data_IF_931915372157
#
_entry.id   IF_931915372157
#
_cell.length_a   1.000
_cell.length_b   1.000
_cell.length_c   1.000
_cell.angle_alpha   90.00
_cell.angle_beta   90.00
_cell.angle_gamma   90.00
#
_symmetry.space_group_name_H-M   'P 1'
#
loop_
_entity.id
_entity.type
_entity.pdbx_description
1 polymer ?
#
# COMPACT_ATOMS: atom_id res chain seq x y z
N UNK A 1 -19.46 52.16 -38.68
CA UNK A 1 -18.53 51.84 -37.71
C UNK A 1 -18.07 51.76 -36.05
N UNK A 2 -18.33 53.39 -35.90
CA UNK A 2 -18.55 53.64 -34.81
C UNK A 2 -19.92 53.02 -33.50
N UNK A 3 -20.85 52.94 -33.90
CA UNK A 3 -22.13 52.32 -33.25
C UNK A 3 -21.80 50.77 -32.74
N UNK A 4 -21.33 50.09 -33.66
CA UNK A 4 -20.72 48.88 -33.18
C UNK A 4 -19.54 48.29 -32.44
N UNK A 5 -18.49 49.69 -32.41
CA UNK A 5 -17.70 49.33 -31.28
C UNK A 5 -17.92 50.33 -29.95
N UNK A 6 -19.33 51.05 -29.96
CA UNK A 6 -20.03 51.48 -28.74
C UNK A 6 -20.55 50.01 -28.39
N UNK A 7 -21.32 49.53 -28.97
CA UNK A 7 -21.83 48.10 -28.64
C UNK A 7 -20.97 47.06 -27.94
N UNK A 8 -19.78 46.96 -28.39
CA UNK A 8 -19.23 45.88 -27.85
C UNK A 8 -18.31 46.51 -26.63
N UNK A 9 -17.96 47.54 -26.57
CA UNK A 9 -17.76 48.46 -25.29
C UNK A 9 -18.80 48.20 -24.16
N UNK A 10 -19.78 48.91 -24.59
CA UNK A 10 -20.99 48.53 -23.23
C UNK A 10 -21.13 47.11 -23.03
N UNK A 11 -20.63 45.81 -23.84
CA UNK A 11 -21.22 44.65 -23.47
C UNK A 11 -19.94 44.37 -22.83
N UNK A 12 -18.78 44.98 -22.56
CA UNK A 12 -17.46 44.29 -21.89
C UNK A 12 -17.81 44.97 -20.62
N UNK A 13 -18.27 46.30 -20.58
CA UNK A 13 -18.29 46.61 -19.20
C UNK A 13 -19.43 46.03 -18.52
N UNK A 14 -20.25 45.47 -19.39
CA UNK A 14 -21.31 44.75 -18.78
C UNK A 14 -20.95 43.42 -18.26
N UNK A 15 -19.78 42.79 -18.37
CA UNK A 15 -19.28 41.58 -18.23
C UNK A 15 -18.34 41.80 -17.31
N UNK A 16 -17.99 42.99 -16.73
CA UNK A 16 -16.94 43.86 -15.74
C UNK A 16 -17.90 43.70 -14.02
N UNK A 17 -18.94 44.08 -15.40
CA UNK A 17 -19.80 44.93 -13.91
C UNK A 17 -20.91 43.42 -13.04
N UNK A 18 -20.60 41.92 -13.95
CA UNK A 18 -20.79 40.98 -13.08
C UNK A 18 -20.26 40.40 -11.83
N UNK A 19 -20.49 40.89 -10.43
CA UNK A 19 -19.67 40.30 -9.25
C UNK A 19 -19.50 39.14 -9.36
N UNK A 20 -18.49 38.43 -10.09
CA UNK A 20 -18.02 37.20 -9.96
C UNK A 20 -17.75 36.94 -8.62
N UNK A 21 -19.02 36.21 -7.68
CA UNK A 21 -19.00 36.27 -6.85
C UNK A 21 -17.77 34.66 -6.36
N UNK A 22 -17.16 34.88 -6.27
CA UNK A 22 -15.73 33.53 -6.11
C UNK A 22 -16.02 33.53 -4.81
N UNK A 23 -16.88 32.72 -4.30
CA UNK A 23 -16.86 31.75 -3.56
C UNK A 23 -15.32 31.28 -3.00
N UNK A 24 -14.68 31.98 -2.83
CA UNK A 24 -13.32 31.75 -1.90
C UNK A 24 -13.62 31.48 -0.53
N UNK A 25 -13.99 30.03 0.03
CA UNK A 25 -14.47 29.56 1.13
C UNK A 25 -12.76 28.47 1.64
N UNK A 26 -12.36 29.17 0.99
CA UNK A 26 -11.07 28.00 1.15
C UNK A 26 -9.67 28.82 0.92
N UNK A 27 -9.02 29.32 1.99
CA UNK A 27 -7.84 30.17 1.68
C UNK A 27 -6.53 28.66 1.68
N UNK A 28 -5.97 29.00 0.47
CA UNK A 28 -5.35 27.94 0.36
C UNK A 28 -3.56 27.82 1.20
N UNK A 29 -3.45 28.48 1.81
CA UNK A 29 -2.28 28.97 2.50
C UNK A 29 -3.04 28.05 4.15
N UNK A 30 -4.08 28.54 4.44
CA UNK A 30 -4.96 27.70 5.66
C UNK A 30 -5.16 26.10 5.44
N UNK A 31 -5.61 26.25 4.47
CA UNK A 31 -5.88 24.46 3.61
C UNK A 31 -4.34 23.45 3.83
N UNK A 32 -3.01 24.46 3.27
CA UNK A 32 -2.11 23.80 3.74
C UNK A 32 -0.95 23.84 4.97
N UNK A 33 -1.74 24.70 5.76
CA UNK A 33 -1.14 24.93 7.68
C UNK A 33 -1.88 23.36 7.91
N UNK A 34 -3.39 23.55 7.73
CA UNK A 34 -4.23 22.40 8.05
C UNK A 34 -3.76 20.65 7.58
N UNK A 35 -3.34 20.78 6.77
CA UNK A 35 -2.42 19.50 6.17
C UNK A 35 -1.51 19.31 6.76
N UNK A 36 -0.54 19.58 6.98
CA UNK A 36 0.49 20.26 7.60
C UNK A 36 0.37 19.46 9.22
N UNK A 37 -0.28 19.96 9.83
CA UNK A 37 -1.05 19.95 11.14
C UNK A 37 -1.86 18.27 11.40
N UNK A 38 -2.13 17.91 10.14
CA UNK A 38 -3.15 16.60 9.95
C UNK A 38 -1.49 15.87 10.19
N UNK A 39 -0.96 15.71 9.01
CA UNK A 39 0.47 15.15 8.75
C UNK A 39 1.20 14.81 10.08
N UNK A 40 1.62 15.63 10.51
CA UNK A 40 2.10 15.87 12.04
C UNK A 40 1.26 14.28 12.82
N UNK A 41 0.35 14.26 13.22
CA UNK A 41 -0.07 12.93 13.69
C UNK A 41 0.60 11.82 13.34
N UNK A 42 0.81 10.74 14.55
CA UNK A 42 1.79 9.76 14.14
C UNK A 42 0.68 8.56 15.32
N UNK A 43 0.98 7.46 14.74
CA UNK A 43 0.12 6.24 16.12
C UNK A 43 0.90 5.55 16.44
N UNK A 44 0.79 4.62 17.51
CA UNK A 44 1.16 3.46 18.65
C UNK A 44 0.09 2.54 18.21
N UNK A 45 0.49 1.30 18.17
CA UNK A 45 -0.22 0.28 18.49
C UNK A 45 0.73 -0.60 20.04
N UNK A 46 -0.92 -1.13 20.42
CA UNK A 46 -0.57 -2.01 21.39
C UNK A 46 -1.55 -2.98 21.69
N UNK A 47 -1.43 -4.17 22.26
CA UNK A 47 -2.56 -5.40 22.27
C UNK A 47 -2.40 -5.90 23.44
N UNK A 48 -3.35 -6.71 24.22
CA UNK A 48 -4.16 -7.59 24.87
C UNK A 48 -4.13 -9.04 24.60
N UNK A 49 -3.54 -9.68 25.03
CA UNK A 49 -4.10 -11.26 24.56
C UNK A 49 -4.77 -11.83 25.59
N UNK A 50 -6.18 -12.35 25.21
CA UNK A 50 -6.48 -12.99 25.94
C UNK A 50 -7.43 -14.31 26.01
N UNK A 51 -7.57 -15.54 25.78
CA UNK A 51 -8.08 -16.89 25.59
C UNK A 51 -7.92 -16.92 23.96
N UNK A 52 -6.45 -16.94 23.84
CA UNK A 52 -5.92 -16.89 22.45
C UNK A 52 -6.89 -16.07 21.17
N UNK A 53 -6.88 -14.73 21.66
CA UNK A 53 -7.60 -13.90 21.14
C UNK A 53 -6.93 -12.64 21.59
N UNK A 54 -6.32 -11.77 20.28
CA UNK A 54 -5.77 -10.45 20.49
C UNK A 54 -7.33 -9.51 20.21
N UNK A 55 -7.19 -8.14 21.12
CA UNK A 55 -7.30 -6.64 20.82
C UNK A 55 -6.36 -5.89 20.83
N UNK A 56 -6.77 -5.09 19.43
CA UNK A 56 -5.41 -4.01 19.58
C UNK A 56 -5.69 -2.50 20.40
N UNK A 57 -5.26 -2.24 20.73
CA UNK A 57 -5.12 -0.88 20.91
C UNK A 57 -4.35 0.61 20.13
N UNK A 58 -5.08 1.52 19.47
CA UNK A 58 -4.23 2.36 18.59
C UNK A 58 -4.25 3.49 19.52
N UNK A 59 -3.57 4.27 19.63
CA UNK A 59 -3.24 5.63 20.43
C UNK A 59 -2.72 6.20 19.33
N UNK A 60 -3.45 7.48 18.93
CA UNK A 60 -3.46 8.48 17.92
C UNK A 60 -2.52 9.79 19.03
N UNK A 61 -1.25 10.29 18.46
CA UNK A 61 -0.17 11.03 18.71
C UNK A 61 -0.49 11.99 18.47
N UNK A 62 0.16 13.67 19.08
CA UNK A 62 0.20 15.19 18.41
C UNK A 62 -1.28 15.02 17.67
N UNK A 63 -2.14 15.14 18.18
CA UNK A 63 -3.62 15.76 18.13
C UNK A 63 -3.36 17.47 18.32
N UNK A 64 -4.13 17.53 17.54
CA UNK A 64 -4.68 19.09 17.66
C UNK A 64 -5.86 19.86 18.05
N UNK A 65 -5.75 21.01 18.63
CA UNK A 65 -7.46 21.44 18.69
C UNK A 65 -8.15 21.43 17.32
N UNK A 66 -7.35 22.13 16.14
CA UNK A 66 -8.24 22.64 14.94
C UNK A 66 -9.04 21.54 14.04
N UNK A 67 -8.60 20.18 14.58
CA UNK A 67 -8.90 19.14 13.91
C UNK A 67 -9.92 18.09 14.23
N UNK A 68 -10.55 17.71 13.88
CA UNK A 68 -11.07 16.31 14.08
C UNK A 68 -10.72 14.99 13.75
N UNK A 69 -11.20 13.71 14.46
CA UNK A 69 -10.89 12.49 13.45
C UNK A 69 -12.14 11.51 13.06
N UNK A 70 -12.26 10.67 12.26
CA UNK A 70 -13.23 9.89 11.71
C UNK A 70 -12.77 8.58 11.72
N UNK A 71 -12.96 7.54 12.62
CA UNK A 71 -12.80 6.67 12.45
C UNK A 71 -13.67 5.58 11.15
N UNK A 72 -13.31 5.36 10.03
CA UNK A 72 -14.26 5.19 8.97
C UNK A 72 -14.66 3.55 9.62
N UNK A 73 -13.73 2.69 9.91
CA UNK A 73 -14.35 1.29 10.32
C UNK A 73 -15.82 1.47 11.41
N UNK A 74 -16.16 1.84 12.14
CA UNK A 74 -16.64 1.95 12.98
C UNK A 74 -17.50 3.49 13.12
N UNK A 75 -17.77 4.28 12.15
CA UNK A 75 -17.87 5.59 12.04
C UNK A 75 -18.41 6.43 13.05
N UNK A 76 -17.33 6.61 13.94
CA UNK A 76 -17.30 7.05 14.98
C UNK A 76 -16.59 8.66 15.22
N UNK A 77 -16.61 9.39 15.65
CA UNK A 77 -16.20 11.14 15.30
C UNK A 77 -15.33 11.32 16.92
N UNK A 78 -14.19 11.67 16.77
CA UNK A 78 -13.34 12.16 17.90
C UNK A 78 -12.75 13.47 17.49
N UNK A 79 -13.09 14.21 18.73
CA UNK A 79 -12.63 16.01 18.41
C UNK A 79 -11.52 15.81 19.65
N UNK A 80 -10.98 16.87 19.73
CA UNK A 80 -10.09 17.10 20.86
C UNK A 80 -10.40 17.63 21.75
N UNK A 81 -11.52 16.99 22.62
CA UNK A 81 -12.28 17.27 23.60
C UNK A 81 -12.11 15.74 24.24
N UNK A 82 -11.74 14.74 23.24
CA UNK A 82 -11.75 13.46 23.71
C UNK A 82 -10.19 12.92 24.28
N UNK A 83 -9.39 13.88 23.83
CA UNK A 83 -8.15 13.88 24.30
C UNK A 83 -7.46 13.73 25.53
N UNK A 84 -6.46 12.59 25.72
CA UNK A 84 -5.91 12.91 27.19
C UNK A 84 -5.11 14.18 27.87
N UNK A 85 -5.61 15.01 28.70
CA UNK A 85 -5.39 16.54 28.55
C UNK A 85 -3.91 16.13 29.22
N UNK A 86 -3.14 16.68 28.53
CA UNK A 86 -1.63 17.10 29.19
C UNK A 86 -0.66 15.97 28.06
N UNK A 87 -1.77 15.33 26.92
CA UNK A 87 -0.52 14.32 25.86
C UNK A 87 -1.29 14.45 24.76
N UNK A 88 -2.07 15.35 24.59
CA UNK A 88 -2.24 15.77 23.11
C UNK A 88 -2.67 14.04 22.28
N UNK A 89 -2.94 13.05 23.29
CA UNK A 89 -3.46 11.19 22.93
C UNK A 89 -4.77 10.89 22.77
N UNK A 90 -5.13 10.14 21.82
CA UNK A 90 -6.37 9.65 22.24
C UNK A 90 -6.63 8.09 21.40
N UNK A 91 -6.85 7.71 22.85
CA UNK A 91 -6.72 5.82 23.05
C UNK A 91 -7.92 5.53 22.37
N UNK A 92 -7.73 4.36 21.30
CA UNK A 92 -8.88 4.01 20.83
C UNK A 92 -8.70 2.19 20.82
N UNK A 93 -9.62 1.74 21.70
CA UNK A 93 -9.65 0.13 22.20
C UNK A 93 -11.13 -0.47 20.65
N UNK A 94 -10.48 -1.78 21.29
CA UNK A 94 -11.36 -2.74 20.51
C UNK A 94 -11.22 -3.73 19.50
N UNK A 95 -10.08 -2.88 18.71
CA UNK A 95 -9.96 -3.79 17.50
C UNK A 95 -9.26 -5.00 17.66
N UNK A 96 -9.99 -5.43 16.37
CA UNK A 96 -9.45 -6.90 15.46
C UNK A 96 -8.12 -6.91 14.74
N UNK A 97 -7.52 -8.42 14.87
CA UNK A 97 -6.41 -8.45 14.01
C UNK A 97 -6.52 -8.28 12.81
N UNK A 98 -5.22 -8.44 11.68
CA UNK A 98 -5.41 -8.85 10.58
C UNK A 98 -6.26 -7.28 9.82
N UNK A 99 -6.76 -6.42 10.28
CA UNK A 99 -7.44 -5.19 9.90
C UNK A 99 -6.55 -3.92 9.62
N UNK A 100 -7.19 -3.69 8.47
CA UNK A 100 -6.68 -1.88 8.22
C UNK A 100 -7.69 -1.01 8.86
N UNK A 101 -7.48 0.35 9.82
CA UNK A 101 -8.35 1.03 10.26
C UNK A 101 -7.98 2.11 9.47
N UNK A 102 -8.94 2.59 8.51
CA UNK A 102 -8.56 4.10 8.25
C UNK A 102 -9.50 5.00 9.02
N UNK A 103 -8.46 6.32 9.82
CA UNK A 103 -8.80 7.56 9.97
C UNK A 103 -9.09 8.38 9.17
N UNK A 104 -10.05 9.27 8.95
CA UNK A 104 -9.96 10.20 8.07
C UNK A 104 -9.90 11.48 9.07
N UNK A 105 -9.52 12.61 8.84
CA UNK A 105 -8.92 13.69 9.58
C UNK A 105 -9.67 15.23 8.64
N UNK A 106 -10.22 15.49 9.26
CA UNK A 106 -10.73 17.43 8.92
C UNK A 106 -10.82 18.11 9.57
N UNK A 107 -10.91 19.10 9.07
CA UNK A 107 -11.07 20.68 9.92
C UNK A 107 -12.07 20.61 11.02
N UNK A 108 -11.65 21.49 12.14
CA UNK A 108 -12.85 21.49 13.37
C UNK A 108 -12.83 23.55 13.08
N UNK A 109 -12.59 24.11 11.90
CA UNK A 109 -13.30 25.68 11.89
C UNK A 109 -14.59 25.64 11.39
N UNK A 110 -15.08 26.29 12.09
CA UNK A 110 -16.16 26.86 11.74
C UNK A 110 -16.10 27.79 11.05
N UNK A 111 -16.85 27.75 9.41
CA UNK A 111 -17.48 28.09 7.89
C UNK A 111 -15.63 28.05 7.35
N UNK A 112 -14.84 27.06 7.15
CA UNK A 112 -13.72 26.90 6.65
C UNK A 112 -14.07 25.35 6.04
N UNK A 113 -13.83 25.39 4.67
CA UNK A 113 -13.89 23.98 4.01
C UNK A 113 -14.53 22.66 4.63
N UNK A 114 -15.77 23.02 4.93
CA UNK A 114 -16.57 22.60 6.28
C UNK A 114 -16.42 20.93 5.31
N UNK A 115 -16.55 19.97 5.81
CA UNK A 115 -16.75 18.53 5.56
C UNK A 115 -15.35 17.92 4.49
N UNK A 116 -14.15 19.25 4.13
CA UNK A 116 -13.23 18.41 3.54
C UNK A 116 -12.26 17.40 4.26
N UNK A 117 -12.03 15.96 3.92
CA UNK A 117 -11.38 15.87 4.34
C UNK A 117 -9.51 16.52 4.14
N UNK A 118 -8.62 16.73 5.12
CA UNK A 118 -7.77 16.95 4.84
C UNK A 118 -6.56 16.35 4.75
N UNK A 119 -6.57 14.67 5.20
CA UNK A 119 -5.95 13.82 4.80
C UNK A 119 -6.41 12.29 5.91
N UNK A 120 -6.20 11.17 4.60
CA UNK A 120 -6.55 9.99 5.58
C UNK A 120 -4.97 9.24 6.12
N UNK A 121 -4.90 8.73 7.49
CA UNK A 121 -4.68 7.57 8.31
C UNK A 121 -4.81 6.40 7.84
N UNK A 122 -3.78 5.48 7.35
CA UNK A 122 -3.71 4.52 7.76
C UNK A 122 -3.32 3.24 8.66
N UNK A 123 -3.68 2.74 9.37
CA UNK A 123 -3.25 1.64 10.57
C UNK A 123 -3.69 0.25 10.71
N UNK A 124 -2.61 -0.35 9.99
CA UNK A 124 -2.57 -2.43 9.42
C UNK A 124 -1.92 -2.90 10.83
N UNK A 125 -2.85 -3.42 11.50
CA UNK A 125 -2.79 -4.13 12.62
C UNK A 125 -2.39 -5.70 12.24
N UNK A 126 -1.77 -6.41 12.65
CA UNK A 126 -1.08 -7.45 12.27
C UNK A 126 -2.23 -8.74 12.60
N UNK A 127 -2.05 -9.38 11.21
CA UNK A 127 -2.53 -10.69 11.70
C UNK A 127 -2.18 -11.54 13.01
N UNK A 128 -3.20 -12.68 13.34
CA UNK A 128 -2.43 -13.48 14.72
C UNK A 128 -3.12 -14.59 14.50
N UNK A 129 -2.34 -15.45 15.01
CA UNK A 129 -2.08 -17.25 14.45
C UNK A 129 -2.56 -17.26 16.46
N UNK A 130 -3.97 -18.25 16.54
CA UNK A 130 -4.66 -18.75 17.66
C UNK A 130 -3.67 -20.06 17.68
N UNK A 131 -3.05 -20.61 17.22
CA UNK A 131 -2.11 -21.62 17.22
C UNK A 131 -0.94 -21.93 17.56
N UNK A 132 -0.11 -20.27 18.03
CA UNK A 132 1.33 -20.30 17.93
C UNK A 132 1.75 -21.01 19.16
N UNK A 133 1.16 -20.80 20.33
CA UNK A 133 1.23 -21.24 21.70
C UNK A 133 1.10 -23.18 21.96
N UNK A 134 0.49 -23.11 20.55
CA UNK A 134 -0.16 -25.15 20.69
C UNK A 134 1.52 -25.88 20.87
N UNK A 135 1.92 -26.63 21.82
CA UNK A 135 2.35 -27.11 21.85
C UNK A 135 3.41 -28.61 20.52
N UNK A 136 2.26 -28.50 19.61
CA UNK A 136 3.13 -29.00 18.30
C UNK A 136 4.09 -28.13 17.85
N UNK A 137 3.99 -26.73 18.46
CA UNK A 137 4.67 -26.00 17.74
C UNK A 137 6.47 -26.16 18.17
N UNK A 138 6.61 -26.84 19.53
CA UNK A 138 7.30 -27.18 20.74
C UNK A 138 8.73 -28.03 19.42
N UNK A 139 10.23 -27.20 18.95
CA UNK A 139 10.87 -27.90 17.64
C UNK A 139 10.77 -27.31 16.76
N UNK A 140 9.90 -26.52 16.30
CA UNK A 140 9.42 -26.04 14.77
C UNK A 140 8.81 -24.66 15.17
N UNK A 141 9.36 -23.71 16.33
CA UNK A 141 9.63 -22.03 16.38
C UNK A 141 9.65 -21.47 15.45
N UNK A 142 10.28 -21.81 14.91
CA UNK A 142 10.82 -21.08 12.93
C UNK A 142 9.67 -21.51 12.24
N UNK A 143 9.08 -22.04 12.38
CA UNK A 143 8.18 -22.57 10.77
C UNK A 143 7.10 -21.69 11.04
N UNK A 144 6.54 -20.87 9.67
CA UNK A 144 5.99 -19.83 9.43
C UNK A 144 4.98 -20.38 10.30
N UNK A 145 3.80 -21.18 10.35
CA UNK A 145 2.73 -21.66 11.12
C UNK A 145 2.87 -21.53 12.34
N UNK A 146 4.09 -21.47 12.92
CA UNK A 146 4.03 -21.18 14.66
C UNK A 146 4.48 -19.73 14.69
N UNK A 147 4.77 -19.42 14.12
CA UNK A 147 4.49 -18.06 14.34
C UNK A 147 3.58 -17.39 14.46
N UNK A 148 3.55 -15.86 15.66
CA UNK A 148 2.73 -15.51 16.22
C UNK A 148 1.98 -14.25 15.49
N UNK A 149 2.27 -13.72 14.26
CA UNK A 149 2.25 -12.67 13.74
C UNK A 149 1.63 -12.74 11.91
N UNK A 150 0.98 -14.07 11.73
CA UNK A 150 0.62 -14.94 10.50
C UNK A 150 -0.67 -14.90 9.93
N UNK A 151 -1.24 -14.61 9.42
CA UNK A 151 -2.24 -14.54 8.60
C UNK A 151 -3.36 -16.49 8.72
N UNK A 152 -3.77 -17.07 9.84
CA UNK A 152 -4.10 -18.37 9.70
C UNK A 152 -5.46 -18.21 9.51
N UNK A 153 -5.63 -18.75 7.81
CA UNK A 153 -6.45 -19.24 7.50
C UNK A 153 -6.89 -20.65 7.00
N UNK A 154 -6.38 -21.04 7.99
CA UNK A 154 -6.86 -23.07 8.08
C UNK A 154 -7.02 -23.37 9.11
N UNK A 155 -8.41 -24.48 9.33
CA UNK A 155 -8.76 -25.54 10.50
C UNK A 155 -7.41 -25.83 11.06
N UNK A 156 -7.70 -26.16 12.74
CA UNK A 156 -6.93 -27.01 13.34
C UNK A 156 -5.62 -28.26 12.56
N UNK A 157 -6.62 -29.20 12.28
CA UNK A 157 -6.35 -30.14 11.78
C UNK A 157 -5.13 -30.03 10.66
N UNK A 158 -5.34 -28.96 9.79
CA UNK A 158 -4.71 -28.99 8.44
C UNK A 158 -3.32 -28.28 8.92
N UNK A 159 -3.66 -27.34 9.95
CA UNK A 159 -1.93 -26.59 10.55
C UNK A 159 -1.57 -28.00 11.23
N UNK A 160 -2.24 -28.83 12.16
CA UNK A 160 -1.41 -29.87 12.94
C UNK A 160 -0.63 -30.67 12.02
N UNK A 161 -1.25 -31.24 11.01
CA UNK A 161 -0.99 -32.05 9.75
C UNK A 161 0.62 -31.18 9.35
N UNK A 162 0.39 -30.13 8.88
CA UNK A 162 1.29 -29.04 7.99
C UNK A 162 2.61 -28.91 9.05
N UNK A 163 2.59 -29.01 10.50
CA UNK A 163 3.55 -28.53 11.69
C UNK A 163 4.19 -29.94 11.61
N UNK A 164 3.82 -31.02 11.61
CA UNK A 164 4.25 -32.69 11.96
C UNK A 164 5.11 -33.03 10.29
N UNK A 165 4.34 -32.40 9.48
CA UNK A 165 5.08 -32.73 7.86
C UNK A 165 6.64 -32.22 8.23
N UNK A 166 6.48 -30.68 9.08
CA UNK A 166 7.78 -30.46 8.48
C UNK A 166 8.74 -30.33 9.54
N UNK A 167 8.56 -31.47 10.72
CA UNK A 167 8.93 -31.64 11.63
C UNK A 167 10.04 -33.02 11.08
N UNK A 168 8.97 -33.68 10.50
CA UNK A 168 9.43 -34.92 10.29
C UNK A 168 10.73 -34.66 9.20
N UNK A 169 10.11 -33.55 7.68
CA UNK A 169 10.83 -33.12 7.37
C UNK A 169 12.29 -32.36 7.70
N UNK A 170 12.43 -31.66 9.08
CA UNK A 170 13.63 -31.08 9.30
C UNK A 170 14.42 -32.45 9.96
N UNK A 171 14.05 -33.15 10.66
CA UNK A 171 14.81 -34.30 11.45
C UNK A 171 15.21 -35.18 10.12
N UNK A 172 15.10 -35.43 9.31
CA UNK A 172 15.25 -36.08 8.46
C UNK A 172 16.46 -35.11 7.86
N UNK A 173 17.83 -35.66 8.14
CA UNK A 173 18.86 -34.88 7.35
C UNK A 173 18.78 -35.10 5.91
N UNK A 174 18.74 -34.11 4.89
CA UNK A 174 18.90 -33.88 3.75
C UNK A 174 19.10 -35.32 3.22
N UNK A 175 17.91 -36.43 3.07
CA UNK A 175 18.20 -37.05 2.06
C UNK A 175 18.71 -36.34 0.43
N UNK A 176 19.57 -36.56 0.52
CA UNK A 176 20.10 -36.73 -0.94
C UNK A 176 19.53 -37.11 -1.75
N UNK A 177 18.66 -36.19 -2.23
CA UNK A 177 17.61 -36.75 -3.32
C UNK A 177 18.41 -37.73 -4.31
N UNK A 178 18.36 -38.64 -4.82
CA UNK A 178 18.98 -38.98 -6.19
C UNK A 178 19.00 -37.93 -6.74
N UNK A 179 19.86 -36.80 -6.90
CA UNK A 179 19.48 -35.89 -8.43
C UNK A 179 19.40 -36.74 -9.60
N UNK A 180 18.12 -36.38 -9.93
CA UNK A 180 17.71 -36.97 -11.44
C UNK A 180 18.14 -36.39 -11.93
N UNK A 181 19.37 -37.15 -12.60
CA UNK A 181 20.78 -37.09 -13.49
C UNK A 181 19.76 -36.61 -14.45
N UNK A 182 19.17 -35.75 -14.49
CA UNK A 182 18.99 -34.67 -16.02
C UNK A 182 19.76 -35.25 -16.60
N UNK A 183 20.05 -35.83 -17.77
CA UNK A 183 20.86 -36.12 -18.94
C UNK A 183 21.94 -35.43 -19.24
N UNK A 184 22.91 -35.74 -18.49
CA UNK A 184 24.47 -34.63 -18.47
C UNK A 184 24.60 -33.82 -19.63
N UNK A 185 24.04 -34.19 -20.66
CA UNK A 185 24.02 -33.77 -21.82
C UNK A 185 22.94 -32.23 -22.08
N UNK A 186 21.74 -32.28 -21.16
CA UNK A 186 20.65 -30.98 -21.07
C UNK A 186 21.42 -30.03 -20.56
N UNK A 187 22.18 -30.31 -19.44
CA UNK A 187 22.68 -29.41 -18.29
C UNK A 187 24.12 -28.15 -18.91
N UNK A 188 24.79 -29.32 -20.12
CA UNK A 188 25.69 -28.95 -20.85
C UNK A 188 25.48 -27.53 -21.88
N UNK A 189 24.25 -28.26 -22.74
CA UNK A 189 23.63 -27.35 -23.41
C UNK A 189 22.99 -26.25 -22.94
N UNK A 190 22.24 -26.21 -21.76
CA UNK A 190 21.54 -24.82 -21.04
C UNK A 190 22.77 -24.17 -20.57
N UNK A 191 23.65 -24.68 -20.11
CA UNK A 191 24.94 -23.90 -19.17
C UNK A 191 25.20 -23.39 -20.61
N UNK A 192 25.96 -23.73 -21.85
CA UNK A 192 26.44 -23.11 -22.70
C UNK A 192 25.56 -21.91 -23.17
N UNK A 193 24.03 -21.96 -23.38
CA UNK A 193 23.43 -21.04 -23.68
C UNK A 193 23.16 -19.53 -22.51
N UNK A 194 22.98 -20.15 -21.70
CA UNK A 194 23.00 -18.95 -20.39
C UNK A 194 24.24 -18.38 -20.44
N UNK A 195 25.72 -18.89 -20.42
CA UNK A 195 26.78 -18.29 -20.58
C UNK A 195 26.98 -17.44 -21.85
N UNK A 196 26.81 -18.39 -23.21
CA UNK A 196 26.91 -16.85 -24.41
C UNK A 196 25.52 -16.45 -25.11
N UNK A 197 24.57 -16.84 -23.99
CA UNK A 197 23.10 -15.97 -24.63
C UNK A 197 23.43 -14.76 -25.22
N UNK A 198 24.03 -13.77 -24.44
CA UNK A 198 24.03 -12.10 -24.90
C UNK A 198 24.73 -12.36 -26.15
N UNK A 199 25.29 -12.88 -26.72
CA UNK A 199 26.56 -13.06 -27.94
C UNK A 199 25.90 -13.79 -29.29
N UNK A 200 24.79 -14.70 -29.11
CA UNK A 200 23.97 -15.52 -29.27
C UNK A 200 23.01 -14.86 -30.51
N UNK A 201 22.07 -13.58 -29.10
CA UNK A 201 21.29 -12.75 -28.92
C UNK A 201 21.82 -11.31 -30.35
N UNK A 202 23.01 -10.88 -29.59
CA UNK A 202 23.68 -9.97 -30.51
C UNK A 202 23.83 -10.61 -31.87
N UNK A 203 24.52 -11.34 -32.01
CA UNK A 203 24.66 -11.93 -33.14
C UNK A 203 23.29 -11.89 -34.53
N UNK A 204 22.15 -12.86 -34.12
CA UNK A 204 20.90 -12.88 -34.54
C UNK A 204 20.51 -11.48 -34.84
N UNK A 205 20.58 -10.07 -33.86
CA UNK A 205 20.06 -8.78 -34.28
C UNK A 205 20.94 -9.06 -35.23
N UNK A 206 22.06 -8.65 -35.36
CA UNK A 206 23.02 -8.38 -35.91
C UNK A 206 22.90 -9.12 -37.45
N UNK A 207 22.21 -9.99 -37.96
CA UNK A 207 21.99 -11.02 -38.90
C UNK A 207 20.87 -10.46 -39.54
N UNK A 208 19.72 -10.32 -38.40
CA UNK A 208 18.13 -10.05 -39.14
C UNK A 208 18.60 -8.07 -39.99
N UNK A 209 19.35 -7.47 -39.05
CA UNK A 209 19.50 -6.04 -39.50
C UNK A 209 20.13 -6.17 -40.98
N UNK A 210 21.52 -6.27 -40.99
CA UNK A 210 22.01 -7.21 -42.51
C UNK A 210 21.06 -7.82 -43.68
N UNK A 211 20.22 -8.70 -43.26
CA UNK A 211 18.91 -9.24 -43.89
C UNK A 211 18.33 -8.70 -44.48
N UNK A 212 17.30 -7.84 -43.64
CA UNK A 212 16.73 -6.98 -43.76
C UNK A 212 17.19 -5.38 -44.89
N UNK A 213 18.37 -5.39 -44.52
CA UNK A 213 19.24 -3.87 -45.44
C UNK A 213 19.59 -5.04 -46.90
N UNK A 214 19.73 -5.87 -47.21
CA UNK A 214 19.74 -7.23 -48.35
C UNK A 214 18.15 -7.01 -49.41
N UNK A 215 17.63 -7.59 -48.56
CA UNK A 215 16.06 -7.68 -49.48
C UNK A 215 15.59 -6.14 -49.60
N UNK A 216 16.04 -4.78 -48.94
CA UNK A 216 15.67 -3.21 -49.24
C UNK A 216 16.82 -3.14 -50.37
N UNK A 217 17.47 -3.51 -50.92
CA UNK A 217 18.31 -3.14 -51.53
C UNK A 217 18.00 -3.92 -52.77
N UNK A 218 17.44 -5.30 -52.55
CA UNK A 218 16.89 -6.12 -53.98
C UNK A 218 15.42 -5.27 -54.60
N UNK A 219 15.03 -5.06 -53.49
CA UNK A 219 13.65 -4.09 -54.22
C UNK A 219 13.67 -2.71 -54.20
N UNK A 220 14.78 -1.54 -54.06
CA UNK A 220 15.48 -0.83 -54.85
C UNK A 220 16.24 -0.76 -56.36
N UNK A 221 16.41 -2.50 -56.72
CA UNK A 221 16.64 -2.90 -57.57
C UNK A 221 16.51 -3.40 -58.76
N UNK A 222 14.81 -4.06 -58.46
CA UNK A 222 13.39 -4.46 -59.30
C UNK A 222 12.85 -3.05 -59.92
N UNK A 223 13.16 -1.92 -59.66
CA UNK A 223 12.42 -0.63 -60.44
C UNK A 223 13.81 -0.07 -61.05
N UNK A 224 14.29 -0.74 -62.35
CA UNK A 224 14.55 0.30 -63.56
C UNK A 224 14.76 -1.27 -64.37
#
# INVERSE_FOLDING_TARGET
MMRRAYLFILLVILIISFPIKVKAYCDYQELSRLKNIASNINYKIDYIEKDNKVEFTITLVNLHPEIYIRDVSNNKFYYYSDVIKGKNELVLKGYSSGKTIRYDIYNNIKEFCDSEVLLSKYVTLPPYNPYYKDPICSGAEEYKLCQKWINMNMNYNNFKKEVENYKIMKDKKPIEEPVDEQPKDINIILGFYMKYYIYILSSIIIGCLVWIYFLRKKDNLDFS
#
